data_IF_219929980423
#
_entry.id   IF_219929980423
#
_cell.length_a   1.000
_cell.length_b   1.000
_cell.length_c   1.000
_cell.angle_alpha   90.00
_cell.angle_beta   90.00
_cell.angle_gamma   90.00
#
_symmetry.space_group_name_H-M   'P 1'
#
loop_
_entity.id
_entity.type
_entity.pdbx_description
1 polymer ?
#
# COMPACT_ATOMS: atom_id res chain seq x y z
N UNK A 1 -6.44 3.94 -24.54
CA UNK A 1 -6.76 4.31 -23.52
C UNK A 1 -6.69 3.12 -22.30
N UNK A 2 -8.09 2.58 -22.01
CA UNK A 2 -8.28 1.80 -20.63
C UNK A 2 -7.28 0.45 -20.90
N UNK A 3 -7.13 0.02 -22.07
CA UNK A 3 -6.72 -1.27 -22.67
C UNK A 3 -5.01 -1.59 -22.45
N UNK A 4 -4.70 -0.20 -22.73
CA UNK A 4 -2.83 -0.14 -22.61
C UNK A 4 -2.69 0.13 -21.36
N UNK A 5 -3.45 0.81 -20.69
CA UNK A 5 -3.37 1.06 -18.69
C UNK A 5 -3.28 -0.19 -18.31
N UNK A 6 -4.46 -1.12 -19.04
CA UNK A 6 -4.42 -2.47 -17.94
C UNK A 6 -3.08 -3.36 -18.44
N UNK A 7 -2.86 -3.41 -19.60
CA UNK A 7 -1.92 -4.04 -20.52
C UNK A 7 -0.83 -3.58 -19.29
N UNK A 8 -0.05 -2.75 -19.35
CA UNK A 8 0.67 -2.27 -18.77
C UNK A 8 0.93 -2.41 -17.42
N UNK A 9 -0.68 -2.35 -16.39
CA UNK A 9 -0.42 -2.55 -15.21
C UNK A 9 -0.06 -3.99 -15.02
N UNK A 10 -0.87 -5.34 -15.70
CA UNK A 10 -0.12 -6.35 -15.81
C UNK A 10 1.39 -6.98 -15.84
N UNK A 11 1.60 -6.19 -16.74
CA UNK A 11 3.05 -6.49 -17.81
C UNK A 11 4.13 -6.05 -16.85
N UNK A 12 3.84 -5.33 -16.04
CA UNK A 12 4.77 -3.80 -15.42
C UNK A 12 4.60 -3.15 -14.16
N UNK A 13 3.84 -3.87 -13.62
CA UNK A 13 3.19 -3.68 -12.08
C UNK A 13 2.71 -2.42 -11.63
N UNK A 14 2.70 -1.17 -12.57
CA UNK A 14 2.06 -0.04 -12.72
C UNK A 14 1.70 0.31 -14.32
N UNK A 15 0.81 1.03 -14.83
CA UNK A 15 0.51 1.64 -15.67
C UNK A 15 1.68 2.58 -15.91
N UNK A 16 2.19 3.76 -14.95
CA UNK A 16 3.40 4.42 -14.85
C UNK A 16 4.70 4.01 -15.46
N UNK A 17 5.26 2.86 -14.45
CA UNK A 17 6.27 1.75 -15.66
C UNK A 17 6.03 1.58 -16.62
N UNK A 18 4.95 1.16 -17.34
CA UNK A 18 4.64 1.14 -18.68
C UNK A 18 4.68 2.30 -19.45
N UNK A 19 4.49 3.37 -18.94
CA UNK A 19 4.39 4.57 -19.88
C UNK A 19 5.79 5.09 -19.90
N UNK A 20 6.54 5.10 -18.50
CA UNK A 20 7.57 5.58 -18.54
C UNK A 20 8.67 4.70 -19.55
N UNK A 21 8.77 3.33 -19.57
CA UNK A 21 9.24 2.48 -20.51
C UNK A 21 9.37 2.89 -21.97
N UNK A 22 8.05 3.15 -22.68
CA UNK A 22 7.94 2.75 -23.65
C UNK A 22 7.29 4.19 -24.10
N UNK A 23 7.01 5.08 -23.14
CA UNK A 23 6.50 6.61 -24.01
C UNK A 23 7.70 7.68 -23.36
N UNK A 24 8.55 6.81 -22.87
CA UNK A 24 9.53 8.50 -21.70
C UNK A 24 8.65 9.56 -20.91
N UNK A 25 6.86 9.16 -20.76
CA UNK A 25 6.51 9.75 -19.69
C UNK A 25 7.17 10.14 -18.44
N UNK A 26 7.25 11.84 -18.62
CA UNK A 26 7.80 12.31 -16.76
C UNK A 26 7.06 11.95 -16.07
N UNK A 27 7.75 11.05 -14.94
CA UNK A 27 6.86 10.02 -13.91
C UNK A 27 5.69 11.42 -12.94
N UNK A 28 6.68 12.30 -12.14
CA UNK A 28 6.02 13.44 -11.57
C UNK A 28 4.49 14.12 -12.15
N UNK A 29 4.72 14.47 -13.95
CA UNK A 29 3.64 15.11 -14.62
C UNK A 29 2.21 13.97 -14.56
N UNK A 30 3.20 12.65 -14.68
CA UNK A 30 1.37 11.46 -14.68
C UNK A 30 1.12 11.40 -13.29
N UNK A 31 1.70 11.49 -11.93
CA UNK A 31 1.43 11.18 -11.00
C UNK A 31 0.46 12.71 -10.45
N UNK A 32 1.11 13.68 -11.06
CA UNK A 32 0.22 14.82 -10.70
C UNK A 32 -0.77 14.55 -10.80
N UNK A 33 -1.06 14.26 -12.59
CA UNK A 33 -2.46 13.87 -13.50
C UNK A 33 -3.28 13.03 -12.66
N UNK A 34 -2.45 11.99 -12.33
CA UNK A 34 -3.81 10.51 -11.71
C UNK A 34 -4.30 10.66 -10.71
N UNK A 35 -3.44 11.57 -9.80
CA UNK A 35 -3.80 11.34 -8.32
C UNK A 35 -4.71 13.05 -8.27
N UNK A 36 -4.79 14.03 -9.30
CA UNK A 36 -5.85 15.02 -9.41
C UNK A 36 -7.28 14.37 -9.22
N UNK A 37 -7.65 13.88 -8.47
CA UNK A 37 -9.15 13.10 -8.02
C UNK A 37 -9.84 13.97 -7.10
N UNK A 38 -11.18 13.90 -7.41
CA UNK A 38 -12.13 14.64 -6.54
C UNK A 38 -12.21 13.65 -5.00
N UNK A 39 -11.89 13.63 -3.99
CA UNK A 39 -12.13 13.15 -2.44
C UNK A 39 -12.93 13.37 -1.59
N UNK A 40 -14.24 14.25 -2.52
CA UNK A 40 -15.28 14.95 -1.58
C UNK A 40 -16.55 13.84 -1.09
N UNK A 41 -16.10 13.09 -1.67
CA UNK A 41 -17.32 11.45 -0.83
C UNK A 41 -16.22 10.78 -0.11
N UNK A 42 -15.05 11.15 0.12
CA UNK A 42 -14.53 10.50 1.35
C UNK A 42 -15.05 11.30 2.94
N UNK A 43 -15.00 10.12 3.60
CA UNK A 43 -15.46 10.56 4.96
C UNK A 43 -14.39 9.73 6.02
N UNK A 44 -13.70 10.76 7.50
CA UNK A 44 -13.29 10.38 8.20
C UNK A 44 -14.01 9.04 8.43
N UNK A 45 -12.89 8.08 9.20
CA UNK A 45 -12.91 6.80 9.53
C UNK A 45 -12.58 6.73 10.97
N UNK A 46 -13.41 7.20 11.97
CA UNK A 46 -12.85 7.40 13.32
C UNK A 46 -12.89 5.93 14.06
N UNK A 47 -13.52 5.08 13.56
CA UNK A 47 -13.67 3.35 13.91
C UNK A 47 -11.62 2.75 13.48
N UNK A 48 -11.43 3.65 12.45
CA UNK A 48 -10.04 3.03 12.25
C UNK A 48 -8.69 3.90 12.92
N UNK A 49 -9.33 5.17 12.75
CA UNK A 49 -8.09 6.02 13.82
C UNK A 49 -8.58 5.81 15.03
N UNK A 50 -9.19 5.42 15.98
CA UNK A 50 -9.28 4.81 17.49
C UNK A 50 -8.27 3.19 17.09
N UNK A 51 -8.80 2.71 16.37
CA UNK A 51 -7.81 1.41 16.26
C UNK A 51 -6.51 1.46 16.06
N UNK A 52 -6.17 2.30 15.37
CA UNK A 52 -4.90 2.66 14.60
C UNK A 52 -4.35 3.80 16.34
N UNK A 53 -4.83 4.06 16.64
CA UNK A 53 -3.99 5.01 18.13
C UNK A 53 -4.31 4.17 18.84
N UNK A 54 -4.70 3.02 19.37
CA UNK A 54 -4.98 2.31 20.63
C UNK A 54 -3.95 1.19 20.48
N UNK A 55 -3.50 0.97 18.95
CA UNK A 55 -2.29 0.03 18.56
C UNK A 55 -0.91 0.20 18.69
N UNK A 56 -0.27 -0.63 20.42
CA UNK A 56 1.19 -0.33 20.30
C UNK A 56 1.70 -1.18 19.47
N UNK A 57 2.31 -0.90 18.41
CA UNK A 57 3.08 -0.83 17.27
C UNK A 57 3.06 0.37 16.16
N UNK A 58 4.45 0.58 15.84
CA UNK A 58 4.88 1.29 15.04
C UNK A 58 3.91 0.79 13.77
N UNK A 59 4.04 2.14 12.63
CA UNK A 59 2.72 2.21 11.70
C UNK A 59 3.70 2.92 10.86
N UNK A 60 3.51 2.13 8.77
CA UNK A 60 3.85 2.90 8.13
C UNK A 60 3.00 2.74 6.89
N UNK A 61 3.19 3.50 6.29
CA UNK A 61 2.32 3.62 4.51
C UNK A 61 3.69 2.97 3.63
N UNK A 62 3.27 2.20 2.88
CA UNK A 62 4.18 1.81 1.85
C UNK A 62 3.10 1.83 0.61
N UNK A 63 3.25 2.50 -0.39
CA UNK A 63 2.20 2.75 -1.55
C UNK A 63 3.21 2.85 -2.84
N UNK A 64 2.62 2.64 -3.86
CA UNK A 64 3.07 2.60 -5.44
C UNK A 64 2.11 4.25 -5.59
N UNK A 65 1.86 5.31 -4.82
CA UNK A 65 1.09 6.49 -5.52
C UNK A 65 2.89 7.54 -4.80
N UNK A 66 2.22 8.80 -4.91
CA UNK A 66 3.11 9.85 -4.43
C UNK A 66 2.57 9.80 -2.79
N UNK A 67 3.80 10.69 -2.01
CA UNK A 67 3.70 10.79 -0.58
C UNK A 67 2.14 12.05 -0.57
N UNK A 68 2.17 12.86 -1.45
CA UNK A 68 1.23 14.10 -1.54
C UNK A 68 0.02 13.19 -1.66
N UNK A 69 -0.41 12.10 -2.86
CA UNK A 69 -1.54 11.47 -3.23
C UNK A 69 -1.95 10.67 -1.48
N UNK A 70 -0.62 10.09 -0.62
CA UNK A 70 -1.26 9.32 0.40
C UNK A 70 -1.28 10.73 1.39
N UNK A 71 -1.18 11.30 1.93
CA UNK A 71 -1.09 12.63 2.74
C UNK A 71 -2.77 13.17 2.66
N UNK A 72 -2.94 13.24 1.26
CA UNK A 72 -4.48 13.26 0.80
C UNK A 72 -5.65 12.61 0.91
N UNK A 73 -5.20 11.50 0.69
CA UNK A 73 -6.45 10.26 1.58
C UNK A 73 -6.23 10.19 3.28
N UNK A 74 -5.34 10.12 3.68
CA UNK A 74 -4.82 10.01 4.58
C UNK A 74 -5.84 10.94 5.90
N UNK A 75 -5.62 12.28 5.67
CA UNK A 75 -5.76 13.33 5.60
C UNK A 75 -8.01 13.21 5.74
N UNK A 76 -8.20 12.87 4.48
CA UNK A 76 -9.63 13.03 4.44
C UNK A 76 -10.47 11.26 5.35
N UNK A 77 -9.59 10.79 5.72
CA UNK A 77 -9.87 9.38 6.54
C UNK A 77 -10.06 10.18 7.69
N UNK A 78 -9.24 11.31 7.87
CA UNK A 78 -9.20 11.84 9.69
C UNK A 78 -8.03 11.37 10.36
N UNK A 79 -6.78 10.63 9.07
CA UNK A 79 -5.08 9.35 10.35
C UNK A 79 -4.18 9.98 9.60
N UNK A 80 -3.69 11.21 9.33
CA UNK A 80 -2.59 11.45 8.34
C UNK A 80 -1.96 11.70 9.79
N UNK A 81 -1.99 12.70 10.96
CA UNK A 81 -1.17 12.86 11.77
C UNK A 81 -0.60 11.74 12.52
N UNK A 82 -1.32 10.65 12.58
CA UNK A 82 -0.76 9.22 13.48
C UNK A 82 0.51 8.43 12.30
N UNK A 83 1.09 9.02 11.19
CA UNK A 83 1.92 8.76 9.90
C UNK A 83 2.52 9.95 10.05
N UNK A 84 2.04 11.29 9.34
CA UNK A 84 2.98 11.92 8.97
C UNK A 84 3.81 11.86 7.71
N UNK A 85 4.58 12.26 7.26
CA UNK A 85 5.47 12.15 6.22
C UNK A 85 6.54 11.18 6.40
N UNK A 86 7.20 11.39 7.46
CA UNK A 86 8.49 10.75 7.52
C UNK A 86 8.07 9.28 7.82
N UNK A 87 6.89 8.68 7.95
CA UNK A 87 6.52 7.15 8.35
C UNK A 87 5.64 7.13 6.60
N UNK A 88 5.70 7.92 5.44
CA UNK A 88 5.42 6.86 4.38
C UNK A 88 6.26 6.27 3.67
N UNK A 89 6.82 5.70 2.82
CA UNK A 89 7.62 5.54 1.74
C UNK A 89 6.81 5.05 0.19
N UNK A 90 7.22 5.80 -0.54
CA UNK A 90 6.43 6.32 -1.52
C UNK A 90 7.16 5.90 -2.76
N UNK A 91 6.47 6.05 -4.36
CA UNK A 91 7.11 5.26 -5.63
C UNK A 91 8.06 6.09 -5.75
N UNK A 92 8.63 7.65 -5.31
CA UNK A 92 9.58 8.47 -5.41
C UNK A 92 11.38 7.79 -4.67
N UNK A 93 10.39 7.63 -3.57
CA UNK A 93 11.38 6.94 -2.90
C UNK A 93 12.25 5.82 -3.02
N UNK A 94 11.09 5.11 -3.95
CA UNK A 94 11.33 3.52 -4.43
C UNK A 94 12.04 3.98 -6.14
N UNK A 95 12.27 5.19 -6.39
CA UNK A 95 12.91 5.68 -7.35
C UNK A 95 12.19 5.16 -8.50
N UNK A 96 10.85 5.28 -8.82
CA UNK A 96 9.83 4.16 -9.67
C UNK A 96 9.70 3.16 -9.86
N UNK A 97 10.38 2.15 -9.48
CA UNK A 97 10.29 1.02 -9.05
C UNK A 97 9.08 0.31 -8.42
N UNK A 98 7.91 0.01 -9.02
CA UNK A 98 6.87 -0.50 -7.82
C UNK A 98 6.82 -1.82 -7.58
N UNK A 99 5.81 -1.52 -6.44
CA UNK A 99 5.61 -2.91 -5.73
C UNK A 99 5.16 -4.09 -6.91
N UNK A 100 5.75 -5.04 -6.86
CA UNK A 100 6.19 -6.39 -5.86
C UNK A 100 7.58 -6.27 -6.07
N UNK A 101 8.62 -5.13 -6.10
CA UNK A 101 9.90 -5.54 -6.85
C UNK A 101 10.17 -5.71 -5.27
N UNK A 102 11.80 -6.31 -5.71
CA UNK A 102 12.60 -6.85 -4.24
C UNK A 102 13.08 -5.70 -3.76
N UNK A 103 13.88 -4.73 -4.63
CA UNK A 103 14.54 -3.36 -4.37
C UNK A 103 13.66 -2.75 -3.77
N UNK A 104 12.38 -2.47 -4.25
CA UNK A 104 11.31 -1.55 -3.69
C UNK A 104 11.13 -1.48 -1.76
N UNK A 105 10.58 -3.50 -1.71
CA UNK A 105 10.66 -3.18 -0.32
C UNK A 105 11.48 -3.12 0.23
N UNK A 106 13.37 -3.67 -0.17
CA UNK A 106 14.58 -3.72 0.58
C UNK A 106 14.53 -2.33 0.93
N UNK A 107 14.48 -1.43 0.32
CA UNK A 107 14.51 0.27 0.30
C UNK A 107 13.37 0.69 1.93
N UNK A 108 12.07 0.25 1.06
CA UNK A 108 11.65 0.37 2.51
C UNK A 108 11.56 -0.02 3.55
N UNK A 109 12.24 -1.23 3.93
CA UNK A 109 12.81 -1.90 5.10
C UNK A 109 13.98 -1.49 5.72
N UNK A 110 15.12 -0.85 5.04
CA UNK A 110 15.98 0.04 5.34
C UNK A 110 15.24 1.41 5.95
N UNK A 111 14.77 2.13 4.96
CA UNK A 111 14.70 3.41 5.37
C UNK A 111 13.90 3.38 6.97
N UNK A 112 12.65 2.40 7.06
CA UNK A 112 12.31 2.45 8.58
C UNK A 112 12.45 1.56 9.72
N UNK A 113 14.00 0.97 9.19
CA UNK A 113 14.68 0.24 10.28
C UNK A 113 14.11 -1.45 10.54
N UNK A 114 13.12 -1.59 10.46
CA UNK A 114 12.14 -2.70 10.30
C UNK A 114 12.74 -3.64 10.33
N UNK A 115 11.80 -5.29 11.10
CA UNK A 115 12.48 -6.37 10.86
C UNK A 115 11.31 -7.08 10.68
N UNK A 116 11.28 -7.63 8.99
CA UNK A 116 10.14 -7.92 8.45
C UNK A 116 9.60 -9.57 8.57
N UNK A 117 10.20 -10.29 9.90
CA UNK A 117 10.10 -11.42 10.35
C UNK A 117 8.73 -10.94 11.69
N UNK A 118 9.12 -9.80 11.99
CA UNK A 118 8.20 -8.98 12.97
C UNK A 118 7.40 -7.99 12.43
N UNK A 119 6.89 -8.29 11.24
CA UNK A 119 5.99 -7.20 10.48
C UNK A 119 4.78 -7.53 9.66
N UNK A 120 4.06 -7.47 10.49
CA UNK A 120 2.45 -7.47 9.65
C UNK A 120 2.70 -6.75 8.12
N UNK A 121 1.87 -7.08 7.16
CA UNK A 121 2.47 -6.30 5.70
C UNK A 121 0.85 -6.77 5.29
N UNK A 122 0.29 -5.39 4.88
CA UNK A 122 -1.12 -5.42 4.77
C UNK A 122 -1.14 -4.82 3.57
N UNK A 123 -2.27 -5.69 2.07
CA UNK A 123 -2.34 -5.37 1.08
C UNK A 123 -3.65 -5.23 -0.11
N UNK A 124 -4.19 -4.14 -0.19
CA UNK A 124 -4.96 -4.03 -1.21
C UNK A 124 -5.16 -5.48 -2.57
N UNK A 125 -3.42 -5.15 -2.85
CA UNK A 125 -3.40 -6.11 -4.07
C UNK A 125 -2.71 -7.04 -3.78
N UNK A 126 -3.17 -8.45 -4.16
CA UNK A 126 -2.89 -9.84 -3.34
C UNK A 126 -1.63 -9.99 -3.81
N UNK A 127 -0.59 -9.83 -5.29
CA UNK A 127 0.03 -9.45 -5.90
C UNK A 127 1.40 -9.30 -5.33
N UNK A 128 1.10 -8.08 -4.77
CA UNK A 128 2.17 -7.03 -3.93
C UNK A 128 2.40 -7.73 -2.53
N UNK A 129 1.78 -8.56 -1.99
CA UNK A 129 2.46 -9.43 -1.24
C UNK A 129 3.16 -10.78 -0.79
N UNK A 130 3.80 -10.82 -2.33
CA UNK A 130 4.26 -12.00 -2.76
C UNK A 130 5.76 -11.11 -1.60
N UNK A 131 6.67 -10.35 -2.00
CA UNK A 131 7.78 -10.13 -1.72
C UNK A 131 7.50 -10.04 -0.42
N UNK A 132 7.05 -9.56 0.54
CA UNK A 132 7.05 -9.79 2.17
C UNK A 132 7.09 -10.58 2.07
N UNK A 133 5.86 -11.75 1.90
CA UNK A 133 6.31 -13.43 2.63
C UNK A 133 7.61 -13.59 2.27
N UNK A 134 8.21 -13.25 0.97
CA UNK A 134 9.66 -14.07 1.05
C UNK A 134 10.65 -13.40 1.70
N UNK A 135 10.19 -12.22 2.37
CA UNK A 135 10.93 -11.60 3.54
C UNK A 135 10.89 -12.52 4.69
N UNK A 136 9.52 -12.69 4.89
CA UNK A 136 9.20 -13.77 6.20
C UNK A 136 7.97 -12.64 6.81
N UNK A 137 7.40 -11.50 5.93
CA UNK A 137 6.48 -10.91 7.00
C UNK A 137 5.10 -12.02 7.29
N UNK A 138 4.53 -11.38 7.96
CA UNK A 138 2.69 -11.95 7.76
C UNK A 138 2.46 -11.12 7.26
N UNK A 139 1.71 -12.03 6.29
CA UNK A 139 0.79 -10.75 5.22
C UNK A 139 -0.57 -11.19 5.16
N UNK A 140 -1.22 -10.16 4.09
CA UNK A 140 -2.64 -9.71 4.58
C UNK A 140 -3.40 -9.54 3.66
N UNK A 141 -3.94 -9.99 2.52
CA UNK A 141 -5.14 -9.29 2.10
C UNK A 141 -6.15 -8.63 2.47
N UNK A 142 -6.53 -7.77 2.27
CA UNK A 142 -7.43 -6.65 2.26
C UNK A 142 -8.48 -7.14 0.87
N UNK A 143 -9.20 -8.12 0.81
CA UNK A 143 -10.39 -8.23 -0.07
C UNK A 143 -10.78 -7.32 -0.39
N UNK A 144 -10.91 -6.85 -1.84
CA UNK A 144 -11.56 -5.88 -2.59
C UNK A 144 -12.33 -6.72 -4.03
N UNK A 145 -13.14 -6.08 -4.40
CA UNK A 145 -13.63 -6.23 -5.78
C UNK A 145 -13.21 -5.78 -7.05
N UNK A 146 -12.43 -4.99 -6.76
CA UNK A 146 -11.65 -4.98 -8.00
C UNK A 146 -10.57 -5.93 -8.63
N UNK A 147 -10.89 -6.28 -9.72
CA UNK A 147 -10.34 -7.13 -11.05
C UNK A 147 -8.37 -6.77 -10.88
N UNK A 148 -7.51 -5.89 -10.09
CA UNK A 148 -6.83 -6.33 -10.06
C UNK A 148 -6.06 -6.62 -8.47
N UNK A 149 -6.94 -6.02 -8.08
CA UNK A 149 -6.72 -6.97 -5.94
C UNK A 149 -6.98 -8.06 -6.09
N UNK A 150 -7.48 -8.92 -7.25
CA UNK A 150 -7.91 -10.34 -7.13
C UNK A 150 -6.15 -11.06 -7.84
N UNK A 151 -5.26 -10.32 -8.38
CA UNK A 151 -4.02 -10.81 -8.88
C UNK A 151 -2.94 -11.76 -7.93
N UNK A 152 -3.46 -12.89 -8.52
CA UNK A 152 -2.59 -14.00 -7.68
C UNK A 152 -3.31 -14.67 -6.06
N UNK A 153 -4.20 -14.05 -6.42
CA UNK A 153 -4.95 -14.02 -4.74
C UNK A 153 -5.12 -15.93 -3.94
N UNK A 154 -5.19 -16.42 -5.06
CA UNK A 154 -4.67 -18.24 -4.76
C UNK A 154 -3.84 -18.35 -4.06
N UNK A 155 -2.69 -17.80 -4.28
CA UNK A 155 -1.17 -18.20 -3.82
C UNK A 155 -1.08 -18.31 -2.47
N UNK A 156 -0.25 -19.02 -1.70
CA UNK A 156 0.41 -19.46 -0.63
C UNK A 156 0.86 -18.27 0.13
N UNK A 157 1.89 -17.52 -0.22
CA UNK A 157 2.25 -16.28 -0.24
C UNK A 157 1.22 -15.02 1.11
N UNK A 158 0.06 -15.41 0.60
CA UNK A 158 -1.04 -14.91 1.55
C UNK A 158 -1.96 -15.88 3.03
N UNK A 159 -0.95 -15.06 4.02
CA UNK A 159 -1.10 -15.81 5.65
C UNK A 159 -2.50 -16.00 5.92
N UNK A 160 -3.41 -14.61 5.61
CA UNK A 160 -4.65 -14.04 6.07
C UNK A 160 -5.15 -12.70 5.25
N UNK A 161 -6.27 -13.38 5.08
CA UNK A 161 -7.36 -12.64 4.08
C UNK A 161 -8.29 -12.01 5.08
N UNK A 162 -8.60 -10.83 4.94
CA UNK A 162 -9.84 -9.89 5.43
C UNK A 162 -10.70 -9.26 4.73
N UNK A 163 -11.40 -8.78 5.08
CA UNK A 163 -12.64 -8.26 4.35
C UNK A 163 -12.54 -6.52 5.13
N UNK A 164 -12.33 -6.33 6.03
CA UNK A 164 -12.82 -5.09 7.16
C UNK A 164 -11.29 -4.95 7.90
N UNK A 165 -10.42 -3.84 7.68
CA UNK A 165 -9.11 -3.32 8.21
C UNK A 165 -9.77 -3.16 9.42
N UNK A 166 -10.33 -2.49 10.19
CA UNK A 166 -10.97 -1.62 11.36
C UNK A 166 -10.99 -2.83 12.14
N UNK A 167 -11.83 -4.08 11.73
CA UNK A 167 -12.19 -5.14 12.56
C UNK A 167 -10.89 -5.69 12.82
N UNK A 168 -9.81 -6.03 11.44
CA UNK A 168 -8.53 -6.69 11.77
C UNK A 168 -7.90 -6.16 13.15
N UNK A 169 -7.62 -4.88 12.93
CA UNK A 169 -6.66 -4.14 13.86
C UNK A 169 -7.09 -4.11 14.94
N UNK A 170 -9.05 -3.74 15.48
CA UNK A 170 -9.41 -4.50 16.82
C UNK A 170 -8.56 -5.45 17.11
N UNK A 171 -8.81 -6.76 16.45
CA UNK A 171 -8.14 -8.11 17.09
C UNK A 171 -7.19 -8.24 17.12
N UNK A 172 -6.11 -7.76 16.13
CA UNK A 172 -4.81 -7.65 17.00
C UNK A 172 -4.50 -7.00 18.22
N UNK A 173 -5.34 -5.66 17.97
CA UNK A 173 -4.89 -4.96 19.47
C UNK A 173 -5.65 -5.68 20.76
N UNK A 174 -6.50 -6.86 20.83
CA UNK A 174 -7.14 -7.35 21.70
C UNK A 174 -5.97 -8.29 22.17
N UNK A 175 -5.45 -9.23 21.13
CA UNK A 175 -4.25 -10.22 21.33
C UNK A 175 -2.90 -9.73 21.96
N UNK A 176 -2.49 -8.50 21.91
CA UNK A 176 -1.59 -8.27 22.33
C UNK A 176 -1.88 -7.53 24.02
N UNK A 177 -3.21 -7.17 24.03
CA UNK A 177 -3.85 -6.95 25.37
C UNK A 177 -3.79 -8.51 26.63
N UNK A 178 -3.76 -9.41 26.18
CA UNK A 178 -3.40 -10.78 26.62
C UNK A 178 -1.97 -11.26 27.06
#
# INVERSE_FOLDING_TARGET
AKELQTNYFYKYNTSLNGLMIHHNIPPQEFLKYVHTIDLSFMREDTVMRRELEQLDMEKFIFTNGSAEHAENILTHLGIYDLFGRDKVFDIEDAGYVPKPEAKTFDLMVKKFGINPKETIYIEDIAKNLSIGHKRGCTTVWLINDEHFGKMDADKDFISHKIENLSLFLKEIRLLKSQ
#
